data_IF_022657402058
#
_entry.id   IF_022657402058
#
_cell.length_a   1.000
_cell.length_b   1.000
_cell.length_c   1.000
_cell.angle_alpha   90.00
_cell.angle_beta   90.00
_cell.angle_gamma   90.00
#
_symmetry.space_group_name_H-M   'P 1'
#
loop_
_entity.id
_entity.type
_entity.pdbx_description
1 polymer ?
#
# COMPACT_ATOMS: atom_id res chain seq x y z
N UNK A 1 19.15 30.92 -10.72
CA UNK A 1 18.27 30.46 -10.20
C UNK A 1 17.61 29.70 -9.61
N UNK A 2 18.50 29.24 -8.82
CA UNK A 2 18.30 27.24 -8.28
C UNK A 2 17.23 27.09 -7.29
N UNK A 3 16.71 25.97 -7.94
CA UNK A 3 15.58 25.82 -7.10
C UNK A 3 16.01 24.59 -6.16
N UNK A 4 14.94 24.84 -4.99
CA UNK A 4 15.65 24.20 -3.49
C UNK A 4 15.06 22.79 -3.58
N UNK A 5 15.95 22.15 -3.61
CA UNK A 5 15.28 20.49 -3.05
C UNK A 5 14.30 20.65 -2.30
N UNK A 6 13.63 20.84 -1.84
CA UNK A 6 12.38 20.13 -0.23
C UNK A 6 12.58 19.01 -0.15
N UNK A 7 12.50 19.65 1.26
CA UNK A 7 12.93 18.70 2.35
C UNK A 7 12.53 17.16 2.11
N UNK A 8 13.14 15.94 1.73
CA UNK A 8 12.93 14.87 1.87
C UNK A 8 12.04 14.28 3.40
N UNK A 9 11.16 14.69 2.98
CA UNK A 9 9.90 14.27 3.76
C UNK A 9 10.42 12.80 3.91
N UNK A 10 10.73 11.99 4.91
CA UNK A 10 11.59 10.68 5.02
C UNK A 10 9.98 9.70 5.32
N UNK A 11 9.19 10.05 4.59
CA UNK A 11 7.91 8.71 3.95
C UNK A 11 8.98 7.97 3.31
N UNK A 12 9.72 6.80 2.99
CA UNK A 12 9.76 6.27 2.64
C UNK A 12 8.53 5.61 1.61
N UNK A 13 8.29 5.98 0.55
CA UNK A 13 7.23 5.78 -0.56
C UNK A 13 7.38 4.40 -0.38
N UNK A 14 6.01 3.65 -0.39
CA UNK A 14 5.73 2.08 -0.54
C UNK A 14 5.73 2.16 -2.21
N UNK A 15 7.03 1.14 -2.45
CA UNK A 15 6.57 1.44 -4.30
C UNK A 15 5.44 0.33 -4.68
N UNK A 16 5.41 0.81 -5.67
CA UNK A 16 3.89 0.19 -6.17
C UNK A 16 4.05 -1.20 -6.19
N UNK A 17 5.30 -1.66 -6.41
CA UNK A 17 5.47 -3.76 -6.44
C UNK A 17 5.32 -3.96 -4.44
N UNK A 18 5.35 -3.13 -3.49
CA UNK A 18 4.91 -3.38 -2.56
C UNK A 18 3.66 -2.99 -2.09
N UNK A 19 2.91 -2.18 -2.98
CA UNK A 19 1.55 -2.04 -2.61
C UNK A 19 0.58 -3.31 -3.56
N UNK A 20 1.33 -3.89 -4.59
CA UNK A 20 0.38 -4.79 -5.17
C UNK A 20 0.71 -6.44 -4.26
N UNK A 21 2.28 -6.26 -4.25
CA UNK A 21 2.19 -7.78 -2.94
C UNK A 21 0.98 -7.73 -1.68
N UNK A 22 0.79 -6.47 -1.10
CA UNK A 22 0.30 -6.30 0.13
C UNK A 22 -1.21 -6.65 -0.41
N UNK A 23 -1.75 -6.11 -1.37
CA UNK A 23 -2.77 -6.31 -2.18
C UNK A 23 -2.99 -8.33 -2.48
N UNK A 24 -1.77 -8.94 -3.26
CA UNK A 24 -2.29 -10.14 -3.59
C UNK A 24 -2.06 -10.82 -2.63
N UNK A 25 -1.21 -10.42 -1.26
CA UNK A 25 -1.48 -11.46 0.04
C UNK A 25 -2.55 -11.36 0.90
N UNK A 26 -3.36 -10.09 0.50
CA UNK A 26 -4.86 -9.75 0.97
C UNK A 26 -6.13 -10.74 0.53
N UNK A 27 -6.22 -10.60 -0.97
CA UNK A 27 -6.72 -11.17 -2.32
C UNK A 27 -7.01 -12.49 -1.78
N UNK A 28 -5.21 -12.80 -1.13
CA UNK A 28 -5.15 -14.65 -1.36
C UNK A 28 -6.40 -15.50 -0.08
N UNK A 29 -6.60 -14.72 0.80
CA UNK A 29 -7.59 -14.35 1.99
C UNK A 29 -6.61 -15.47 3.04
N UNK A 30 -7.97 -15.23 3.97
CA UNK A 30 -7.58 -16.06 5.45
C UNK A 30 -6.45 -15.84 6.15
N UNK A 31 -5.11 -14.58 5.71
CA UNK A 31 -4.16 -14.95 6.55
C UNK A 31 -4.34 -13.20 7.13
N UNK A 32 -3.60 -13.73 8.36
CA UNK A 32 -3.74 -12.49 9.78
C UNK A 32 -2.58 -11.28 9.26
N UNK A 33 -2.32 -10.37 9.87
CA UNK A 33 -1.78 -9.43 9.41
C UNK A 33 -0.47 -9.88 10.02
N UNK A 34 -0.43 -10.64 10.90
CA UNK A 34 1.30 -11.14 11.27
C UNK A 34 2.37 -11.82 10.02
N UNK A 35 0.88 -12.80 9.26
CA UNK A 35 1.77 -13.87 8.48
C UNK A 35 1.36 -13.15 6.98
N UNK A 36 0.94 -11.82 6.77
CA UNK A 36 0.89 -10.73 6.03
C UNK A 36 2.73 -10.22 5.74
N UNK A 37 2.66 -9.65 7.06
CA UNK A 37 3.97 -8.98 7.19
C UNK A 37 5.31 -9.99 7.03
N UNK A 38 5.23 -11.24 7.77
CA UNK A 38 6.06 -12.40 7.35
C UNK A 38 6.20 -12.38 6.18
N UNK A 39 5.72 -12.78 5.26
CA UNK A 39 5.63 -12.73 3.74
C UNK A 39 5.98 -11.42 3.04
N UNK A 40 5.60 -10.39 3.46
CA UNK A 40 6.46 -9.63 3.16
C UNK A 40 7.24 -8.90 3.51
N UNK A 41 8.00 -9.52 4.52
CA UNK A 41 9.29 -9.30 4.94
C UNK A 41 10.16 -9.95 4.42
N UNK A 42 9.48 -11.52 3.86
CA UNK A 42 10.79 -12.54 2.97
C UNK A 42 10.64 -12.11 1.81
N UNK A 43 9.87 -10.90 1.17
CA UNK A 43 9.80 -10.13 -0.42
C UNK A 43 10.35 -9.28 -0.33
N UNK A 44 10.68 -8.35 0.40
CA UNK A 44 11.53 -6.96 0.40
C UNK A 44 12.48 -6.95 1.34
N UNK A 45 13.46 -6.52 1.02
CA UNK A 45 14.67 -6.32 1.62
C UNK A 45 14.78 -5.97 3.26
N UNK A 46 15.40 -6.20 4.03
CA UNK A 46 15.43 -5.84 5.63
C UNK A 46 15.11 -4.22 6.09
N UNK A 47 15.62 -3.15 5.03
CA UNK A 47 15.61 -1.76 5.12
C UNK A 47 14.14 -1.50 4.86
N UNK A 48 13.17 -2.50 4.09
CA UNK A 48 12.12 -2.20 4.37
C UNK A 48 10.99 -3.09 4.89
N UNK A 49 11.58 -3.78 6.20
CA UNK A 49 11.03 -4.58 6.54
C UNK A 49 9.75 -3.72 7.12
N UNK A 50 8.40 -4.01 7.38
CA UNK A 50 6.94 -3.87 7.83
C UNK A 50 6.76 -4.50 8.82
N UNK A 51 5.91 -3.78 10.03
CA UNK A 51 5.31 -4.63 10.96
C UNK A 51 3.41 -4.73 10.48
N UNK A 52 3.09 -5.54 11.01
CA UNK A 52 1.63 -5.56 10.79
C UNK A 52 0.61 -4.69 11.08
N UNK A 53 0.85 -3.93 11.75
CA UNK A 53 0.34 -2.74 11.81
C UNK A 53 0.57 -1.44 10.75
N UNK A 54 1.69 -1.28 10.15
CA UNK A 54 2.24 -0.36 9.63
C UNK A 54 1.04 -1.11 8.08
N UNK A 55 1.26 -2.31 7.44
CA UNK A 55 0.64 -2.88 6.69
C UNK A 55 -0.43 -3.26 6.54
N UNK A 56 -1.48 -3.02 7.76
CA UNK A 56 -2.77 -2.81 7.98
C UNK A 56 -3.21 -1.53 7.88
N UNK A 57 -2.34 -0.18 8.36
CA UNK A 57 -2.25 1.04 8.06
C UNK A 57 -2.94 1.04 6.72
N UNK A 58 -1.43 0.89 5.67
CA UNK A 58 -1.46 1.12 4.32
C UNK A 58 -2.42 0.49 3.72
N UNK A 59 -3.11 -0.94 3.95
CA UNK A 59 -4.10 -1.34 3.37
C UNK A 59 -5.37 -0.52 3.80
N UNK A 60 -5.94 0.15 4.29
CA UNK A 60 -6.88 0.94 5.24
C UNK A 60 -6.43 2.22 4.13
N UNK A 61 -5.48 2.41 3.82
CA UNK A 61 -5.75 3.97 2.98
C UNK A 61 -5.43 3.20 1.75
N UNK A 62 -5.43 2.27 1.23
CA UNK A 62 -5.78 1.37 -0.19
C UNK A 62 -6.73 1.12 -0.35
N UNK A 63 -7.52 0.80 0.80
CA UNK A 63 -8.92 0.47 0.29
C UNK A 63 -9.92 1.58 0.24
N UNK A 64 -9.70 2.79 0.96
CA UNK A 64 -10.08 4.18 0.91
C UNK A 64 -9.74 4.64 -0.56
N UNK A 65 -8.60 4.77 -1.15
CA UNK A 65 -8.05 5.21 -2.49
C UNK A 65 -9.09 4.08 -3.41
N UNK A 66 -8.92 3.02 -3.60
CA UNK A 66 -9.31 2.13 -4.15
C UNK A 66 -10.91 2.14 -4.18
N UNK A 67 -11.72 2.04 -3.24
CA UNK A 67 -13.31 2.07 -3.08
C UNK A 67 -13.57 3.87 -3.55
N UNK A 68 -12.37 5.19 -4.05
CA UNK A 68 -12.77 5.87 -4.41
C UNK A 68 -12.56 6.16 -6.12
N UNK A 69 -11.92 4.84 -6.07
CA UNK A 69 -12.30 4.76 -7.61
C UNK A 69 -13.17 3.56 -8.28
N UNK A 70 -13.43 3.09 -7.59
CA UNK A 70 -15.06 2.18 -7.80
C UNK A 70 -15.88 2.85 -7.53
N UNK A 71 -15.98 4.50 -6.74
CA UNK A 71 -16.71 4.88 -7.18
C UNK A 71 -17.25 5.88 -8.23
N UNK A 72 -16.12 5.80 -8.84
CA UNK A 72 -15.88 6.76 -9.82
C UNK A 72 -16.41 5.83 -11.06
N UNK A 73 -15.99 4.64 -10.83
CA UNK A 73 -16.50 3.59 -12.25
C UNK A 73 -18.08 3.14 -12.16
N UNK A 74 -19.15 3.79 -10.98
CA UNK A 74 -20.22 3.61 -11.19
C UNK A 74 -21.22 4.91 -11.45
N UNK A 75 -20.37 5.96 -11.39
CA UNK A 75 -21.09 6.90 -11.72
C UNK A 75 -20.94 7.72 -13.03
N UNK A 76 -20.59 7.31 -14.00
CA UNK A 76 -20.54 7.16 -15.00
C UNK A 76 -21.43 6.54 -16.67
N UNK A 77 -22.19 5.77 -15.99
CA UNK A 77 -23.18 5.30 -16.71
C UNK A 77 -24.66 5.45 -16.62
N UNK A 78 -24.69 6.94 -16.17
CA UNK A 78 -25.76 7.40 -15.68
C UNK A 78 -26.12 9.08 -17.00
N UNK A 79 -25.65 8.98 -17.97
CA UNK A 79 -25.13 10.08 -18.67
C UNK A 79 -25.50 10.08 -20.24
#
# INVERSE_FOLDING_TARGET
>A
MTAEPNAPGHNKQYYEEEEQLLIVLKQLGGLSWSEIALRFNESVPEDRHRTASALENKWRQLQKTHHLVDLSHIFLEQG
#
